data_IF_153936907481
#
_entry.id   IF_153936907481
#
_cell.length_a   1.000
_cell.length_b   1.000
_cell.length_c   1.000
_cell.angle_alpha   90.00
_cell.angle_beta   90.00
_cell.angle_gamma   90.00
#
_symmetry.space_group_name_H-M   'P 1'
#
loop_
_entity.id
_entity.type
_entity.pdbx_description
1 polymer ?
#
# COMPACT_ATOMS: atom_id res chain seq x y z
N UNK A 1 9.00 -3.15 29.33
CA UNK A 1 8.62 -3.76 27.88
C UNK A 1 9.73 -4.38 27.18
N UNK A 2 10.09 -5.20 27.29
CA UNK A 2 11.27 -5.77 26.74
C UNK A 2 12.02 -5.54 25.40
N UNK A 3 10.26 -5.41 24.76
CA UNK A 3 10.80 -4.87 23.01
C UNK A 3 11.01 -3.38 23.26
N UNK A 4 10.32 -2.41 23.37
CA UNK A 4 10.53 -0.99 23.38
C UNK A 4 11.22 -0.53 23.98
N UNK A 5 12.07 -1.58 25.32
CA UNK A 5 13.62 -1.33 26.01
C UNK A 5 14.31 -1.96 25.01
N UNK A 6 14.48 -2.37 24.30
CA UNK A 6 15.11 -2.72 22.79
C UNK A 6 15.54 -1.99 21.95
N UNK A 7 15.00 -1.53 21.38
CA UNK A 7 14.66 -0.56 20.60
C UNK A 7 14.90 0.65 20.81
N UNK A 8 14.52 1.04 22.12
CA UNK A 8 15.15 2.52 22.64
C UNK A 8 16.86 1.96 22.63
N UNK A 9 17.33 1.35 23.28
CA UNK A 9 18.46 1.23 23.23
C UNK A 9 19.36 1.19 21.93
N UNK A 10 18.67 0.45 20.94
CA UNK A 10 19.24 0.30 19.27
C UNK A 10 19.29 1.87 18.83
N UNK A 11 18.01 2.36 18.52
CA UNK A 11 18.29 3.87 17.80
C UNK A 11 17.91 5.00 18.66
N UNK A 12 17.91 4.90 19.92
CA UNK A 12 17.68 6.11 21.08
C UNK A 12 16.43 6.45 21.43
N UNK A 13 16.19 7.11 22.47
CA UNK A 13 14.68 7.02 23.14
C UNK A 13 13.37 7.31 22.36
N UNK A 14 13.86 8.32 21.58
CA UNK A 14 12.63 8.76 20.67
C UNK A 14 12.48 7.92 19.35
N UNK A 15 13.47 7.83 18.70
CA UNK A 15 13.65 6.63 17.60
C UNK A 15 12.57 5.04 17.91
N UNK A 16 13.05 5.04 19.18
CA UNK A 16 12.81 3.64 19.54
C UNK A 16 10.92 3.26 19.97
N UNK A 17 10.68 4.53 20.51
CA UNK A 17 9.17 5.15 21.32
C UNK A 17 8.85 4.89 19.97
N UNK A 18 8.80 6.01 19.11
CA UNK A 18 7.73 6.30 17.58
C UNK A 18 7.95 4.77 17.19
N UNK A 19 9.25 3.79 16.93
CA UNK A 19 8.67 2.83 16.31
C UNK A 19 8.78 1.26 17.21
N UNK A 20 8.41 1.84 18.19
CA UNK A 20 7.00 0.68 18.98
C UNK A 20 5.82 1.07 19.24
N UNK A 21 5.46 2.38 19.23
CA UNK A 21 4.28 2.71 19.23
C UNK A 21 3.67 2.20 17.49
N UNK A 22 3.96 2.24 16.08
CA UNK A 22 4.26 1.78 15.07
C UNK A 22 4.03 0.51 15.02
N UNK A 23 4.75 -0.15 15.80
CA UNK A 23 4.55 -1.68 15.66
C UNK A 23 3.41 -2.02 16.58
N UNK A 24 3.22 -1.33 17.82
CA UNK A 24 1.57 -1.82 18.72
C UNK A 24 0.80 -1.29 17.46
N UNK A 25 0.84 -0.38 16.71
CA UNK A 25 -0.02 0.21 15.46
C UNK A 25 -0.07 -1.04 14.44
N UNK A 26 0.41 -1.94 14.23
CA UNK A 26 0.58 -2.59 13.44
C UNK A 26 -0.74 -3.32 13.32
N UNK A 27 -0.80 -4.27 14.39
CA UNK A 27 -1.98 -4.90 14.99
C UNK A 27 -3.45 -4.59 14.06
N UNK A 28 -3.40 -3.06 13.62
CA UNK A 28 -4.93 -2.65 13.18
C UNK A 28 -4.83 -2.06 11.65
N UNK A 29 -3.62 -3.16 11.21
CA UNK A 29 -3.36 -3.08 9.13
C UNK A 29 -4.66 -4.14 8.88
N UNK A 30 -5.23 -3.74 8.05
CA UNK A 30 -5.92 -4.65 7.11
C UNK A 30 -5.45 -6.22 6.64
N UNK A 31 -5.89 -7.02 6.56
CA UNK A 31 -5.45 -8.39 6.22
C UNK A 31 -5.30 -7.76 4.49
N UNK A 32 -4.31 -8.04 4.50
CA UNK A 32 -3.34 -7.68 2.96
C UNK A 32 -3.41 -9.19 2.17
N UNK A 33 -3.76 -10.30 2.29
CA UNK A 33 -4.29 -11.31 1.57
C UNK A 33 -5.37 -11.18 1.40
N UNK A 34 -6.31 -10.78 1.98
CA UNK A 34 -7.93 -10.69 1.58
C UNK A 34 -7.73 -9.37 0.53
N UNK A 35 -7.37 -8.33 0.59
CA UNK A 35 -7.20 -7.36 -0.61
C UNK A 35 -6.53 -7.91 -1.44
N UNK A 36 -5.12 -8.78 -1.82
CA UNK A 36 -4.91 -8.97 -3.00
C UNK A 36 -5.69 -10.18 -3.67
N UNK A 37 -6.97 -10.83 -2.80
CA UNK A 37 -7.53 -12.12 -3.12
C UNK A 37 -9.06 -11.28 -3.70
N UNK A 38 -9.05 -9.59 -3.59
CA UNK A 38 -10.31 -8.80 -4.09
C UNK A 38 -11.38 -8.97 -2.90
N UNK A 39 -11.39 -9.14 -1.55
CA UNK A 39 -11.82 -9.01 -0.83
C UNK A 39 -12.01 -7.77 0.31
N UNK A 40 -13.19 -7.65 0.55
CA UNK A 40 -13.67 -6.06 1.39
C UNK A 40 -12.35 -6.18 2.38
N UNK A 41 -11.63 -5.41 2.23
CA UNK A 41 -10.93 -4.94 3.36
C UNK A 41 -10.71 -3.46 3.64
N UNK A 42 -11.11 -2.81 5.10
CA UNK A 42 -11.14 -1.27 5.05
C UNK A 42 -9.94 -0.54 5.01
N UNK A 43 -9.57 0.81 4.62
CA UNK A 43 -8.56 1.71 4.82
C UNK A 43 -8.34 2.12 5.90
N UNK A 44 -6.99 1.68 6.64
CA UNK A 44 -6.49 2.07 7.85
C UNK A 44 -6.70 3.89 7.46
N UNK A 45 -7.35 4.48 9.21
CA UNK A 45 -7.40 6.24 8.92
C UNK A 45 -5.88 6.81 9.62
N UNK A 46 -5.15 6.19 9.52
CA UNK A 46 -3.60 6.52 9.96
C UNK A 46 -3.15 6.52 9.08
N UNK A 47 -2.13 7.61 8.40
CA UNK A 47 -1.47 7.66 7.12
C UNK A 47 -0.54 6.59 7.60
N UNK A 48 0.43 6.44 8.64
CA UNK A 48 1.32 5.32 8.63
C UNK A 48 1.05 4.17 8.36
N UNK A 49 -0.54 3.63 9.09
CA UNK A 49 -0.84 2.53 8.76
C UNK A 49 -1.42 2.04 7.00
N UNK A 50 -1.52 3.32 6.33
CA UNK A 50 -2.07 3.50 4.72
C UNK A 50 -0.65 3.19 4.01
N UNK A 51 0.45 4.20 4.71
CA UNK A 51 2.14 3.66 3.84
C UNK A 51 2.57 1.80 4.16
N UNK A 52 2.19 1.90 5.29
CA UNK A 52 2.37 0.22 5.71
C UNK A 52 1.72 -0.73 4.82
N UNK A 53 0.58 -0.52 4.45
CA UNK A 53 -0.74 -1.12 3.26
C UNK A 53 0.17 -1.04 2.17
N UNK A 54 0.33 0.27 1.68
CA UNK A 54 0.62 0.40 0.00
C UNK A 54 1.99 -0.57 0.43
N UNK A 55 3.17 -0.23 1.00
CA UNK A 55 3.97 -1.38 0.71
C UNK A 55 4.00 -2.68 1.20
N UNK A 56 3.45 -3.05 1.66
CA UNK A 56 2.52 -4.20 1.83
C UNK A 56 1.98 -4.88 0.51
N UNK A 57 1.35 -4.14 0.12
CA UNK A 57 0.79 -4.37 -1.78
C UNK A 57 2.00 -4.47 -2.58
N UNK A 58 2.83 -3.67 -2.75
CA UNK A 58 3.97 -3.75 -3.43
C UNK A 58 4.50 -5.02 -3.25
N UNK A 59 4.99 -5.34 -2.10
CA UNK A 59 5.95 -6.22 -1.97
C UNK A 59 5.14 -7.63 -2.44
N UNK A 60 3.61 -8.17 -2.19
CA UNK A 60 3.03 -8.90 -2.65
C UNK A 60 2.48 -9.44 -4.01
N UNK A 61 2.58 -7.82 -4.88
CA UNK A 61 2.90 -7.65 -6.12
C UNK A 61 3.56 -8.04 -7.32
N UNK A 62 4.73 -7.88 -6.36
CA UNK A 62 6.17 -8.50 -6.94
C UNK A 62 6.16 -10.41 -6.80
N UNK A 63 5.38 -11.01 -5.67
CA UNK A 63 5.67 -12.23 -5.69
C UNK A 63 4.85 -12.81 -6.47
N UNK A 64 3.90 -11.90 -6.68
CA UNK A 64 2.85 -12.90 -8.12
C UNK A 64 3.45 -12.39 -9.46
N UNK A 65 4.00 -11.96 -9.69
CA UNK A 65 5.10 -11.32 -10.93
C UNK A 65 5.43 -12.83 -11.38
N UNK A 66 5.97 -13.67 -10.02
CA UNK A 66 6.40 -14.76 -10.32
C UNK A 66 5.91 -16.24 -10.56
N UNK A 67 4.67 -16.45 -9.76
CA UNK A 67 3.22 -17.11 -9.34
C UNK A 67 2.81 -17.43 -10.58
N UNK A 68 2.62 -16.34 -11.37
CA UNK A 68 1.90 -16.25 -12.81
C UNK A 68 0.13 -15.86 -12.28
N UNK A 69 0.02 -14.98 -11.25
CA UNK A 69 -1.48 -14.37 -10.82
C UNK A 69 -1.11 -13.12 -10.87
N UNK A 70 -0.39 -12.52 -11.60
CA UNK A 70 0.08 -10.89 -11.10
C UNK A 70 -1.17 -10.12 -11.69
N UNK A 71 -1.43 -10.98 -13.09
CA UNK A 71 -2.55 -9.77 -13.39
C UNK A 71 -4.08 -9.47 -12.32
N UNK A 72 -4.52 -10.57 -11.92
CA UNK A 72 -5.77 -10.38 -10.95
C UNK A 72 -5.08 -9.66 -9.88
N UNK A 73 -3.51 -9.88 -8.78
CA UNK A 73 -3.11 -9.35 -8.18
C UNK A 73 -3.08 -7.45 -8.48
N UNK A 74 -2.76 -7.53 -8.86
CA UNK A 74 -2.45 -5.77 -9.87
C UNK A 74 -3.86 -5.55 -9.84
N UNK A 75 -5.15 -5.89 -10.73
CA UNK A 75 -6.11 -5.42 -10.65
C UNK A 75 -6.74 -5.16 -9.59
N UNK A 76 -6.50 -6.21 -8.56
CA UNK A 76 -7.30 -5.74 -7.23
C UNK A 76 -6.34 -4.96 -6.23
N UNK A 77 -5.18 -4.66 -6.53
CA UNK A 77 -4.36 -3.68 -5.74
C UNK A 77 -4.69 -2.06 -6.79
N UNK A 78 -4.78 -1.87 -7.56
CA UNK A 78 -5.53 -1.07 -8.44
C UNK A 78 -7.17 -0.21 -7.81
N UNK A 79 -7.95 -1.37 -7.62
CA UNK A 79 -9.60 -1.50 -7.27
C UNK A 79 -8.91 -0.38 -5.78
N UNK A 80 -8.22 -1.45 -4.77
CA UNK A 80 -7.79 -1.25 -3.63
C UNK A 80 -7.49 0.78 -3.74
N UNK A 81 -6.32 1.09 -4.07
CA UNK A 81 -5.72 2.33 -4.80
C UNK A 81 -7.07 3.42 -4.37
N UNK A 82 -8.16 2.99 -5.46
CA UNK A 82 -9.27 4.16 -5.30
C UNK A 82 -9.57 4.45 -4.10
N UNK A 83 -10.01 3.66 -3.06
CA UNK A 83 -10.45 3.41 -1.88
C UNK A 83 -9.63 4.77 -1.15
N UNK A 84 -8.51 5.03 -1.07
CA UNK A 84 -7.66 6.04 -0.38
C UNK A 84 -8.64 7.14 0.18
N UNK A 85 -8.57 7.32 1.09
CA UNK A 85 -9.25 9.04 1.73
C UNK A 85 -8.71 10.13 0.94
N UNK A 86 -7.08 9.35 0.77
CA UNK A 86 -6.67 10.89 0.01
C UNK A 86 -6.23 10.40 -1.17
N UNK A 87 -5.95 10.87 -2.33
CA UNK A 87 -6.25 10.85 -3.57
C UNK A 87 -4.07 10.45 -3.90
N UNK A 88 -3.41 11.36 -3.31
CA UNK A 88 -2.43 11.21 -3.75
C UNK A 88 -1.56 10.47 -2.65
N UNK A 89 -2.39 9.82 -1.66
CA UNK A 89 -1.95 8.28 -1.43
C UNK A 89 -2.14 7.13 -2.27
N UNK A 90 -3.11 6.70 -2.64
CA UNK A 90 -3.73 5.90 -4.23
C UNK A 90 -2.78 6.25 -5.64
N UNK A 91 -2.26 7.13 -5.57
CA UNK A 91 -1.08 7.85 -6.58
C UNK A 91 0.23 7.51 -6.18
N UNK A 92 0.75 7.76 -5.13
CA UNK A 92 2.12 6.92 -4.69
C UNK A 92 1.84 5.19 -4.87
N UNK A 93 0.93 4.79 -4.26
CA UNK A 93 0.70 3.19 -4.17
C UNK A 93 0.90 2.52 -5.26
N UNK A 94 -0.29 3.36 -6.71
CA UNK A 94 0.33 3.17 -7.88
C UNK A 94 1.64 3.56 -8.33
N UNK A 95 2.31 4.56 -8.59
CA UNK A 95 3.56 4.78 -8.78
C UNK A 95 4.65 3.87 -8.38
N UNK A 96 4.62 3.75 -6.85
CA UNK A 96 5.50 2.88 -6.17
C UNK A 96 5.13 0.93 -7.34
N UNK A 97 3.95 1.11 -7.14
CA UNK A 97 3.52 -0.60 -7.65
C UNK A 97 4.28 -0.54 -9.17
N UNK A 98 4.06 0.31 -10.18
CA UNK A 98 5.02 0.26 -11.49
C UNK A 98 6.17 0.67 -11.13
N UNK A 99 6.93 0.84 -10.26
CA UNK A 99 8.51 0.98 -10.19
C UNK A 99 8.71 -0.67 -9.94
N UNK A 100 7.84 -1.13 -9.20
CA UNK A 100 8.52 -2.58 -8.85
C UNK A 100 8.24 -3.39 -10.01
N UNK A 101 6.74 -3.49 -10.46
CA UNK A 101 6.57 -4.76 -11.45
C UNK A 101 6.75 -4.04 -13.12
N UNK A 102 6.81 -2.91 -13.64
CA UNK A 102 6.82 -2.18 -14.34
C UNK A 102 5.23 -2.16 -15.63
N UNK A 103 5.95 -2.54 -17.04
CA UNK A 103 4.82 -2.51 -17.94
C UNK A 103 3.59 -3.89 -17.36
N UNK A 104 3.93 -4.91 -17.23
CA UNK A 104 2.49 -5.40 -17.09
C UNK A 104 1.52 -4.94 -16.24
N UNK A 105 1.73 -3.65 -15.35
CA UNK A 105 1.07 -3.32 -14.75
C UNK A 105 -0.25 -2.81 -15.44
N UNK A 106 0.26 -1.86 -16.59
CA UNK A 106 -0.62 -0.52 -17.82
C UNK A 106 -1.39 -2.18 -18.29
N UNK A 107 -0.81 -2.99 -18.78
CA UNK A 107 -2.14 -4.51 -19.56
C UNK A 107 -3.06 -4.93 -18.62
N UNK A 108 -3.15 -4.70 -17.44
CA UNK A 108 -4.44 -4.55 -16.52
C UNK A 108 -5.56 -3.80 -16.87
N UNK A 109 -6.91 -4.07 -17.26
CA UNK A 109 -8.10 -3.01 -17.65
C UNK A 109 -8.12 -2.50 -16.33
N UNK A 110 -8.10 -2.89 -15.38
CA UNK A 110 -7.77 -1.81 -14.02
C UNK A 110 -7.24 -0.72 -14.21
N UNK A 111 -6.42 -0.32 -14.82
CA UNK A 111 -5.38 0.38 -14.49
C UNK A 111 -5.71 1.68 -15.44
N UNK A 112 -6.84 1.43 -16.62
CA UNK A 112 -7.89 2.37 -17.47
C UNK A 112 -8.77 3.05 -16.39
N UNK A 113 -9.23 2.25 -15.45
CA UNK A 113 -10.26 2.71 -14.44
C UNK A 113 -9.49 3.45 -13.74
N UNK A 114 -8.52 2.76 -12.87
CA UNK A 114 -8.10 4.21 -11.63
C UNK A 114 -7.60 5.40 -12.62
N UNK A 115 -6.67 5.01 -13.36
CA UNK A 115 -6.61 6.38 -13.96
C UNK A 115 -6.98 7.08 -14.28
N UNK A 116 -8.94 6.95 -15.08
CA UNK A 116 -9.97 7.98 -15.09
C UNK A 116 -10.48 8.40 -13.68
N UNK A 117 -9.99 7.80 -12.74
CA UNK A 117 -10.85 7.89 -11.57
C UNK A 117 -9.75 8.94 -10.67
N UNK A 118 -8.43 9.47 -11.53
CA UNK A 118 -7.37 10.49 -10.87
C UNK A 118 -7.51 11.68 -12.08
N UNK A 119 -7.65 11.33 -13.10
CA UNK A 119 -7.84 12.49 -14.09
C UNK A 119 -8.44 13.51 -13.66
N UNK A 120 -9.00 14.31 -12.94
CA UNK A 120 -8.83 15.68 -12.14
C UNK A 120 -8.02 16.00 -11.73
N UNK A 121 -7.36 15.55 -10.92
CA UNK A 121 -5.87 15.83 -10.32
C UNK A 121 -4.94 16.35 -11.18
N UNK A 122 -4.41 15.47 -12.49
CA UNK A 122 -3.45 15.67 -13.00
C UNK A 122 -3.67 17.11 -13.67
N UNK A 123 -4.94 17.20 -13.97
CA UNK A 123 -5.55 18.70 -14.96
C UNK A 123 -5.39 19.84 -14.24
N UNK A 124 -5.02 20.06 -12.69
CA UNK A 124 -5.68 21.16 -12.04
C UNK A 124 -3.47 21.42 -11.64
N UNK A 125 -2.79 20.45 -12.10
CA UNK A 125 -1.42 20.88 -11.76
C UNK A 125 -0.65 21.70 -13.05
N UNK A 126 -1.38 22.57 -13.91
CA UNK A 126 -1.63 23.39 -14.73
C UNK A 126 -1.72 24.85 -14.59
#
# INVERSE_FOLDING_TARGET
>A
DLLGDALMACVGQSAGLELKTFVDNMAQMPDIDAIIAGDAAEVPNGIDLQYGVAAALVRRALQAADSGNAAAVYGNILKYAQRFPQREMGVMLVSDLHRAVGRPLFAVPAFAEWANSITDLVLYEH
#
